data_IF_222869703594
#
_entry.id   IF_222869703594
#
_cell.length_a   1.000
_cell.length_b   1.000
_cell.length_c   1.000
_cell.angle_alpha   90.00
_cell.angle_beta   90.00
_cell.angle_gamma   90.00
#
_symmetry.space_group_name_H-M   'P 1'
#
loop_
_entity.id
_entity.type
_entity.pdbx_description
1 polymer ?
#
# COMPACT_ATOMS: atom_id res chain seq x y z
N UNK A 1 7.42 -8.50 -11.93
CA UNK A 1 6.57 -9.11 -10.87
C UNK A 1 6.21 -7.83 -9.94
N UNK A 2 4.97 -7.30 -9.53
CA UNK A 2 5.20 -6.33 -8.90
C UNK A 2 5.08 -6.47 -6.90
N UNK A 3 5.74 -5.21 -6.58
CA UNK A 3 6.33 -5.33 -5.18
C UNK A 3 5.56 -4.49 -4.16
N UNK A 4 5.47 -4.33 -3.08
CA UNK A 4 5.37 -3.12 -2.18
C UNK A 4 6.44 -3.56 -1.36
N UNK A 5 7.38 -2.32 -1.27
CA UNK A 5 8.27 -2.03 -0.28
C UNK A 5 8.24 -1.05 0.71
N UNK A 6 8.14 -1.65 2.11
CA UNK A 6 7.59 -0.73 3.17
C UNK A 6 9.27 -0.02 3.54
N UNK A 7 8.80 0.84 4.77
CA UNK A 7 10.37 1.96 4.36
C UNK A 7 11.44 0.67 6.06
N UNK A 8 10.74 -0.25 6.80
CA UNK A 8 11.01 -1.14 7.73
C UNK A 8 12.14 -2.60 6.57
N UNK A 9 11.95 -2.31 4.98
CA UNK A 9 12.08 -3.54 4.47
C UNK A 9 11.69 -4.48 4.02
N UNK A 10 10.24 -4.56 4.57
CA UNK A 10 9.48 -5.42 4.29
C UNK A 10 9.13 -5.54 3.30
N UNK A 11 8.96 -6.53 2.10
CA UNK A 11 8.68 -6.28 0.90
C UNK A 11 7.58 -7.39 0.85
N UNK A 12 6.07 -6.93 0.01
CA UNK A 12 5.15 -8.20 -0.14
C UNK A 12 4.50 -8.34 -1.75
N UNK A 13 4.57 -9.23 -2.27
CA UNK A 13 3.96 -9.47 -3.62
C UNK A 13 2.39 -9.03 -3.69
N UNK A 14 2.81 -8.15 -5.15
CA UNK A 14 1.39 -8.05 -5.35
C UNK A 14 0.91 -8.30 -6.70
N UNK A 15 0.38 -9.69 -6.32
CA UNK A 15 -0.17 -10.71 -7.32
C UNK A 15 -1.70 -10.98 -7.34
N UNK A 16 -2.44 -10.07 -6.56
CA UNK A 16 -3.32 -10.03 -5.91
C UNK A 16 -3.86 -9.74 -4.86
N UNK A 17 -4.90 -8.86 -4.37
CA UNK A 17 -5.59 -7.95 -3.60
C UNK A 17 -4.74 -8.44 -2.04
N UNK A 18 -4.30 -7.11 -1.60
CA UNK A 18 -3.70 -7.28 -0.06
C UNK A 18 -4.88 -6.81 0.72
N UNK A 19 -4.66 -6.88 1.71
CA UNK A 19 -5.12 -5.68 3.53
C UNK A 19 -4.21 -5.22 4.08
N UNK A 20 -3.95 -4.18 4.18
CA UNK A 20 -2.90 -3.68 4.88
C UNK A 20 -3.08 -2.72 5.99
N UNK A 21 -2.54 -3.00 7.10
CA UNK A 21 -2.76 -2.82 8.55
C UNK A 21 -2.04 -3.10 9.52
N UNK A 22 -2.13 -2.51 10.91
CA UNK A 22 -1.51 -3.12 11.79
C UNK A 22 -2.16 -3.75 12.35
N UNK A 23 -3.52 -4.18 12.26
CA UNK A 23 -3.80 -5.42 12.62
C UNK A 23 -5.09 -5.93 11.81
N UNK A 24 -4.80 -6.31 10.17
CA UNK A 24 -5.95 -6.34 9.58
C UNK A 24 -6.41 -7.74 9.34
N UNK A 25 -7.54 -7.79 8.65
CA UNK A 25 -8.47 -9.11 8.70
C UNK A 25 -8.80 -9.24 7.42
N UNK A 26 -8.71 -10.62 6.95
CA UNK A 26 -8.98 -10.46 5.57
C UNK A 26 -10.51 -11.44 5.40
N UNK A 27 -11.43 -10.55 5.10
CA UNK A 27 -12.82 -11.03 5.15
C UNK A 27 -13.17 -10.97 4.02
N UNK A 28 -12.90 -10.53 2.52
CA UNK A 28 -13.24 -9.90 1.34
C UNK A 28 -12.17 -10.95 0.39
N UNK A 29 -11.19 -11.59 1.04
CA UNK A 29 -10.83 -12.59 0.30
C UNK A 29 -9.09 -11.80 0.08
N UNK A 30 -8.80 -10.94 0.42
CA UNK A 30 -7.29 -10.09 0.38
C UNK A 30 -6.74 -10.65 1.01
N UNK A 31 -5.49 -10.97 0.52
CA UNK A 31 -4.49 -11.31 1.58
C UNK A 31 -3.53 -10.74 2.73
N UNK A 32 -3.99 -10.68 3.99
CA UNK A 32 -4.07 -9.58 4.99
C UNK A 32 -2.19 -9.83 5.51
N UNK A 33 -1.85 -8.32 5.18
CA UNK A 33 -0.88 -7.89 5.75
C UNK A 33 -0.25 -6.88 7.01
N UNK A 34 0.20 -7.66 7.72
CA UNK A 34 0.57 -7.34 8.84
C UNK A 34 1.58 -6.24 8.80
N UNK A 35 1.44 -4.95 9.19
CA UNK A 35 2.62 -3.77 8.92
C UNK A 35 3.12 -3.47 10.67
N UNK A 36 3.94 -4.21 11.51
CA UNK A 36 4.27 -3.47 12.16
C UNK A 36 4.92 -2.04 13.07
N UNK A 37 3.96 -1.51 13.45
CA UNK A 37 3.73 0.16 14.20
C UNK A 37 3.59 0.41 15.15
N UNK A 38 5.12 0.50 16.00
CA UNK A 38 4.87 1.03 17.16
C UNK A 38 3.98 2.52 17.71
N UNK A 39 4.08 3.10 16.53
CA UNK A 39 3.73 4.54 16.77
C UNK A 39 2.08 4.77 16.82
N UNK A 40 1.60 3.30 16.47
CA UNK A 40 -0.03 3.31 16.22
C UNK A 40 -0.51 4.74 15.67
N UNK A 41 0.00 4.88 14.52
CA UNK A 41 -0.03 6.07 13.51
C UNK A 41 -1.08 4.87 12.41
N UNK A 42 -0.67 3.56 12.17
CA UNK A 42 -1.62 2.86 11.07
C UNK A 42 -2.72 2.29 11.81
N UNK A 43 -3.84 2.16 11.07
CA UNK A 43 -5.18 1.67 11.43
C UNK A 43 -5.25 0.40 11.56
N UNK A 44 -6.08 -0.82 11.88
CA UNK A 44 -5.75 -1.66 12.43
C UNK A 44 -6.19 -1.96 10.33
N UNK A 45 -7.47 -1.87 9.81
CA UNK A 45 -7.46 -1.85 8.49
C UNK A 45 -7.23 -0.76 8.29
N UNK A 46 -5.79 -0.06 7.13
CA UNK A 46 -5.71 0.88 6.89
C UNK A 46 -5.59 1.27 5.02
N UNK A 47 -4.91 -0.12 4.27
CA UNK A 47 -5.13 0.32 2.93
C UNK A 47 -5.45 -1.28 2.20
N UNK A 48 -5.83 -0.75 1.53
CA UNK A 48 -6.47 -2.57 0.43
C UNK A 48 -5.88 -1.41 -0.89
N UNK A 49 -5.06 -2.66 -1.31
CA UNK A 49 -4.28 -2.84 -2.93
C UNK A 49 -4.09 -3.37 -3.64
N UNK A 50 -4.03 -4.16 -4.92
CA UNK A 50 -3.62 -4.90 -6.10
C UNK A 50 -3.42 -4.31 -7.22
N UNK A 51 -2.87 -5.52 -8.08
CA UNK A 51 -2.13 -4.79 -9.53
C UNK A 51 -3.15 -4.37 -10.29
N UNK A 52 -2.57 -3.65 -11.42
CA UNK A 52 -2.79 -3.49 -12.44
C UNK A 52 -1.85 -3.81 -13.49
N UNK A 53 -2.51 -3.48 -14.95
CA UNK A 53 -1.72 -3.43 -16.18
C UNK A 53 -0.39 -2.72 -15.62
N UNK A 54 -0.48 -1.01 -15.38
CA UNK A 54 1.20 -0.64 -14.97
C UNK A 54 1.15 -0.20 -13.62
N UNK A 55 0.86 -0.66 -12.52
CA UNK A 55 1.11 -0.38 -11.23
C UNK A 55 -0.23 -0.89 -10.56
N UNK A 56 -0.68 -0.46 -9.40
CA UNK A 56 -1.47 -0.45 -8.42
C UNK A 56 -2.79 0.46 -8.60
N UNK A 57 -3.80 -0.63 -8.28
CA UNK A 57 -4.92 0.38 -7.64
C UNK A 57 -4.94 0.70 -6.21
N UNK A 58 -5.06 1.33 -5.60
CA UNK A 58 -5.32 1.72 -4.06
C UNK A 58 -6.41 2.29 -3.23
N UNK A 59 -6.70 2.02 -1.97
CA UNK A 59 -7.94 2.32 -1.71
C UNK A 59 -7.78 2.38 -0.42
N UNK A 60 -7.69 3.77 0.52
CA UNK A 60 -8.07 3.74 1.82
C UNK A 60 -8.99 3.14 2.70
N UNK A 61 -9.15 2.50 3.55
CA UNK A 61 -10.26 2.28 4.64
C UNK A 61 -10.21 2.80 5.40
N UNK A 62 -10.80 4.17 4.90
CA UNK A 62 -11.08 5.40 6.05
C UNK A 62 -10.46 4.98 7.27
N UNK A 63 -8.96 5.13 7.16
CA UNK A 63 -7.91 5.56 8.28
C UNK A 63 -7.95 6.45 8.60
N UNK A 64 -8.06 6.55 10.08
CA UNK A 64 -7.95 7.15 11.44
C UNK A 64 -6.95 9.05 10.49
N UNK A 65 -5.48 8.38 10.03
CA UNK A 65 -4.10 9.28 10.00
C UNK A 65 -4.69 9.54 8.58
N UNK A 66 -5.57 8.95 7.62
CA UNK A 66 -5.32 8.94 5.75
C UNK A 66 -4.16 7.81 5.05
N UNK A 67 -4.03 8.05 3.78
CA UNK A 67 -3.25 7.69 3.02
C UNK A 67 -3.08 9.15 2.19
N UNK A 68 -1.68 8.97 1.71
CA UNK A 68 -1.02 9.97 0.67
C UNK A 68 -0.09 9.06 -0.08
N UNK A 69 -0.14 9.59 -1.41
CA UNK A 69 0.46 8.88 -2.32
C UNK A 69 1.75 10.29 -3.21
N UNK A 70 2.85 9.97 -3.30
CA UNK A 70 3.64 10.66 -4.13
C UNK A 70 3.88 9.97 -5.73
N UNK A 71 3.57 10.59 -6.24
CA UNK A 71 3.51 9.88 -7.94
C UNK A 71 4.68 10.07 -8.36
N UNK A 72 5.77 9.79 -9.20
CA UNK A 72 6.90 9.57 -9.71
C UNK A 72 6.70 11.01 -9.90
N UNK A 73 5.63 11.89 -11.02
CA UNK A 73 6.27 13.26 -11.26
C UNK A 73 6.54 14.43 -10.22
N UNK A 74 6.44 13.31 -9.01
CA UNK A 74 6.35 14.62 -7.23
C UNK A 74 5.11 15.15 -7.10
N UNK A 75 3.80 14.76 -7.61
CA UNK A 75 2.40 14.94 -7.04
C UNK A 75 2.13 14.34 -5.88
N UNK A 76 1.89 14.97 -5.30
CA UNK A 76 1.25 14.30 -3.78
C UNK A 76 -0.04 14.75 -3.73
N UNK A 77 -1.19 13.90 -3.39
CA UNK A 77 -2.57 13.59 -3.39
C UNK A 77 -2.94 12.33 -2.13
N UNK A 78 -3.98 12.93 -1.49
CA UNK A 78 -4.75 12.39 -0.45
C UNK A 78 -5.56 11.53 -1.07
N UNK A 79 -5.70 10.43 -0.05
CA UNK A 79 -6.46 9.25 -0.72
C UNK A 79 -7.94 10.22 -0.22
N UNK A 80 -9.25 9.73 -1.12
CA UNK A 80 -10.48 9.86 -0.76
C UNK A 80 -10.77 8.30 -0.01
N UNK A 81 -11.40 7.82 1.48
CA UNK A 81 -11.61 7.01 1.92
C UNK A 81 -12.59 6.22 1.01
N UNK A 82 -12.15 5.01 0.98
CA UNK A 82 -13.27 4.16 0.26
C UNK A 82 -13.36 4.36 -1.33
N UNK A 83 -12.60 4.92 -1.71
CA UNK A 83 -12.12 5.50 -3.42
C UNK A 83 -10.87 4.89 -3.77
N UNK A 84 -11.54 3.58 -4.83
CA UNK A 84 -9.92 3.08 -5.37
C UNK A 84 -9.48 3.59 -6.50
N UNK A 85 -7.98 4.46 -5.80
CA UNK A 85 -7.84 5.32 -7.38
C UNK A 85 -6.06 4.20 -8.07
N UNK A 86 -6.03 4.49 -9.36
CA UNK A 86 -4.48 3.42 -10.28
C UNK A 86 -3.69 4.36 -9.77
N UNK A 87 -2.22 4.06 -9.74
CA UNK A 87 -1.09 4.73 -9.43
C UNK A 87 -0.17 3.91 -10.56
N UNK A 88 1.12 4.86 -10.84
CA UNK A 88 1.80 3.69 -11.55
C UNK A 88 3.07 3.75 -10.51
N UNK A 89 3.84 2.29 -11.11
CA UNK A 89 5.10 2.09 -10.50
C UNK A 89 6.27 3.30 -10.28
N UNK A 90 6.68 3.08 -8.75
CA UNK A 90 7.37 3.89 -8.92
C UNK A 90 6.62 5.07 -7.63
N UNK A 91 5.74 4.87 -7.31
CA UNK A 91 4.88 5.44 -6.22
C UNK A 91 4.86 5.32 -5.04
N UNK A 92 5.07 6.47 -4.23
CA UNK A 92 5.22 6.13 -2.92
C UNK A 92 4.46 6.52 -1.26
N UNK A 93 3.99 5.47 -1.22
CA UNK A 93 2.45 5.81 -0.33
C UNK A 93 3.10 6.05 0.85
N UNK A 94 2.40 7.13 1.92
CA UNK A 94 2.21 7.43 2.96
C UNK A 94 1.10 7.09 3.96
N UNK A 95 1.48 6.40 5.01
CA UNK A 95 0.10 5.17 5.59
C UNK A 95 0.39 5.92 7.08
N UNK A 96 -0.08 6.82 7.73
CA UNK A 96 0.12 7.81 8.90
C UNK A 96 2.24 7.79 8.60
N UNK A 97 2.94 7.35 9.91
CA UNK A 97 3.96 7.74 9.95
C UNK A 97 5.18 6.49 9.03
N UNK A 98 4.27 5.21 8.45
CA UNK A 98 4.92 4.86 7.39
C UNK A 98 5.00 4.87 6.43
N UNK A 99 6.02 4.83 5.46
CA UNK A 99 6.49 4.64 3.74
C UNK A 99 6.73 3.45 3.09
N UNK A 100 5.75 3.47 2.04
CA UNK A 100 6.39 1.89 1.34
C UNK A 100 6.38 2.74 0.00
N UNK A 101 6.88 1.99 -0.95
CA UNK A 101 6.80 2.25 -2.47
C UNK A 101 6.75 1.12 -3.54
N UNK A 102 5.77 1.55 -4.30
CA UNK A 102 5.44 0.20 -5.54
C UNK A 102 6.54 0.18 -6.49
N UNK A 103 7.34 -0.93 -6.57
CA UNK A 103 8.26 -1.35 -7.63
C UNK A 103 7.73 -2.54 -8.15
N UNK A 104 8.60 -2.35 -9.64
CA UNK A 104 8.46 -3.72 -10.29
C UNK A 104 9.56 -4.20 -10.86
N UNK A 105 10.14 -5.76 -10.21
CA UNK A 105 11.01 -6.28 -9.96
C UNK A 105 11.21 -7.65 -10.40
N UNK A 106 11.92 -8.25 -11.62
CA UNK A 106 11.74 -9.87 -11.36
C UNK A 106 12.12 -10.20 -10.44
N UNK A 107 11.45 -11.70 -9.59
CA UNK A 107 12.05 -12.44 -8.57
C UNK A 107 13.95 -12.73 -9.05
N UNK A 108 14.16 -12.64 -9.74
CA UNK A 108 15.68 -13.43 -10.00
C UNK A 108 16.27 -11.44 -9.75
N UNK A 109 16.40 -10.73 -9.62
CA UNK A 109 16.67 -10.15 -9.18
C UNK A 109 16.87 -9.12 -8.39
N UNK A 110 16.22 -9.63 -7.29
CA UNK A 110 16.21 -9.25 -5.93
C UNK A 110 17.03 -9.99 -4.70
#
# INVERSE_FOLDING_TARGET
MLWIIFDSGQCELIDAPLAIGRSPASDDGSRAVHVPDTTLSLSRMHLRLGPTANGAWLEDLFSANGTQIRTPDGRITTLAGGKAVEVPVGTEIILGERRATIVHADADNM
#
